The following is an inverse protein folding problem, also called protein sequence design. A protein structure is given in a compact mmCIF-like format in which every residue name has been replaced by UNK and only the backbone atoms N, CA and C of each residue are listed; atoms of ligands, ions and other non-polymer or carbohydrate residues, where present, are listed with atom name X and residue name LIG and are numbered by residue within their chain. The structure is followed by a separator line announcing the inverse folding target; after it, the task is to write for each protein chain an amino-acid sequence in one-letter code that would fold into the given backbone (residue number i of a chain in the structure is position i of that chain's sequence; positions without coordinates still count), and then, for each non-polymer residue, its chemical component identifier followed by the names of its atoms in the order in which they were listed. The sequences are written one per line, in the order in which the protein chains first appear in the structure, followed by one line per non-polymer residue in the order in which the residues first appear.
data_IF_131162780238
#
_entry.id   IF_131162780238
#
_cell.length_a   1.000
_cell.length_b   1.000
_cell.length_c   1.000
_cell.angle_alpha   90.00
_cell.angle_beta   90.00
_cell.angle_gamma   90.00
#
_symmetry.space_group_name_H-M   'P 1'
#
loop_
_entity.id
_entity.type
_entity.pdbx_description
1 polymer ?
#
# COMPACT_ATOMS: atom_id res chain seq x y z
N UNK A 1 9.93 17.37 8.58
CA UNK A 1 8.99 16.60 8.10
C UNK A 1 7.89 17.10 9.26
N UNK A 2 7.17 18.26 8.86
CA UNK A 2 5.85 18.60 9.58
C UNK A 2 5.00 18.96 9.07
N UNK A 3 4.82 18.61 7.79
CA UNK A 3 3.38 19.11 7.09
C UNK A 3 1.82 18.76 7.51
N UNK A 4 1.58 20.04 7.38
CA UNK A 4 0.06 19.79 8.40
C UNK A 4 -0.70 18.21 8.47
N UNK A 5 -0.61 17.86 7.55
CA UNK A 5 -1.47 16.38 7.01
C UNK A 5 -0.68 15.31 7.32
N UNK A 6 0.42 15.29 7.45
CA UNK A 6 1.55 13.97 8.38
C UNK A 6 0.56 13.18 9.47
N UNK A 7 -0.18 13.88 10.41
CA UNK A 7 -0.72 12.97 11.18
C UNK A 7 -1.58 12.21 10.65
N UNK A 8 -2.84 12.77 9.83
CA UNK A 8 -3.93 12.22 8.85
C UNK A 8 -3.87 10.83 8.49
N UNK A 9 -4.94 9.85 8.61
CA UNK A 9 -5.30 8.84 8.09
C UNK A 9 -4.92 9.04 6.36
N UNK A 10 -4.23 7.74 5.97
CA UNK A 10 -3.88 7.78 4.47
C UNK A 10 -4.61 7.00 3.96
N UNK A 11 -4.84 6.95 2.60
CA UNK A 11 -5.23 5.90 1.60
C UNK A 11 -3.86 4.95 0.61
N UNK A 12 -4.11 4.12 0.61
CA UNK A 12 -3.44 3.80 -0.57
C UNK A 12 -3.67 2.89 -1.38
N UNK A 13 -3.71 3.21 -2.49
CA UNK A 13 -4.29 2.40 -3.73
C UNK A 13 -2.98 1.70 -4.76
N UNK A 14 -3.39 0.74 -5.25
CA UNK A 14 -2.18 0.09 -6.19
C UNK A 14 -2.61 -0.55 -7.07
N UNK A 15 -2.50 -0.03 -8.41
CA UNK A 15 -2.78 -0.62 -9.59
C UNK A 15 -2.35 -1.20 -10.46
N UNK A 16 -2.54 -2.40 -10.91
CA UNK A 16 -1.51 -3.05 -11.71
C UNK A 16 -1.57 -2.18 -13.18
N UNK A 17 -0.29 -2.82 -13.69
CA UNK A 17 0.43 -1.20 -14.74
C UNK A 17 -0.13 -2.13 -16.40
N UNK A 18 0.68 -1.90 -17.22
CA UNK A 18 0.61 -2.86 -18.65
C UNK A 18 1.30 -3.83 -18.00
N UNK A 19 0.90 -5.19 -18.67
CA UNK A 19 1.38 -6.53 -18.76
C UNK A 19 0.38 -7.38 -18.24
N UNK A 20 -1.19 -6.93 -18.19
CA UNK A 20 -2.03 -8.60 -17.64
C UNK A 20 -1.90 -8.92 -16.76
N UNK A 21 -2.12 -10.44 -16.38
CA UNK A 21 -2.36 -11.28 -15.20
C UNK A 21 -0.94 -11.45 -14.35
N UNK A 22 0.55 -10.97 -15.03
CA UNK A 22 1.62 -10.88 -14.06
C UNK A 22 1.48 -9.42 -13.51
N UNK A 23 1.08 -8.50 -14.27
CA UNK A 23 1.47 -7.59 -13.73
C UNK A 23 0.43 -7.22 -12.34
N UNK A 24 -0.84 -7.79 -12.38
CA UNK A 24 -1.82 -8.14 -11.15
C UNK A 24 -1.35 -9.03 -10.10
N UNK A 25 -0.25 -10.24 -10.43
CA UNK A 25 0.40 -10.57 -9.88
C UNK A 25 1.31 -10.28 -8.62
N UNK A 26 1.78 -9.20 -9.26
CA UNK A 26 2.96 -8.29 -8.68
C UNK A 26 2.58 -6.76 -8.03
N UNK A 27 1.14 -6.59 -8.15
CA UNK A 27 0.33 -5.84 -7.28
C UNK A 27 -0.09 -6.27 -6.37
N UNK A 28 -1.02 -7.68 -6.61
CA UNK A 28 -1.02 -8.33 -5.11
C UNK A 28 0.34 -8.32 -4.68
N UNK A 29 0.86 -9.00 -4.38
CA UNK A 29 2.23 -8.98 -3.87
C UNK A 29 2.44 -7.88 -3.01
N UNK A 30 2.91 -6.94 -3.91
CA UNK A 30 2.70 -5.21 -3.52
C UNK A 30 1.84 -4.86 -2.11
N UNK A 31 0.55 -4.91 -2.27
CA UNK A 31 -0.28 -5.28 -1.34
C UNK A 31 -0.17 -6.41 -0.69
N UNK A 32 0.17 -7.31 -0.36
CA UNK A 32 0.50 -8.01 0.85
C UNK A 32 1.47 -7.47 1.86
N UNK A 33 2.41 -6.98 1.36
CA UNK A 33 3.74 -6.41 1.78
C UNK A 33 3.51 -5.53 2.09
N UNK A 34 2.65 -4.12 2.09
CA UNK A 34 1.76 -3.17 2.21
C UNK A 34 1.16 -3.36 3.69
N UNK A 35 0.07 -3.97 3.81
CA UNK A 35 -0.76 -5.12 4.62
C UNK A 35 0.46 -5.00 5.88
N UNK A 36 0.85 -6.03 5.32
CA UNK A 36 2.32 -6.38 6.94
C UNK A 36 3.27 -5.47 7.45
N UNK A 37 3.16 -4.49 6.55
CA UNK A 37 4.19 -3.26 7.26
C UNK A 37 2.94 -2.54 8.11
N UNK A 38 1.94 -2.07 7.35
CA UNK A 38 0.96 -1.24 8.18
C UNK A 38 1.00 -2.52 9.68
N UNK A 39 0.64 -3.49 9.28
CA UNK A 39 0.23 -4.13 10.81
C UNK A 39 1.15 -4.06 12.07
N UNK A 40 2.67 -4.73 11.19
CA UNK A 40 3.77 -4.30 12.36
C UNK A 40 3.56 -2.92 12.68
N UNK A 41 3.71 -1.62 12.00
CA UNK A 41 3.41 -0.37 12.50
C UNK A 41 2.18 0.12 14.00
N UNK A 42 1.34 -1.49 14.05
CA UNK A 42 0.02 -1.15 14.79
C UNK A 42 -1.20 0.14 13.94
N UNK A 43 -0.82 0.03 13.02
CA UNK A 43 -1.69 1.05 11.77
C UNK A 43 -3.09 0.14 11.80
N UNK A 44 -3.91 0.74 11.35
CA UNK A 44 -5.43 -0.27 11.46
C UNK A 44 -5.15 0.06 9.51
N UNK A 45 -5.37 -1.60 9.21
CA UNK A 45 -5.83 -1.53 7.51
C UNK A 45 -7.22 -1.30 7.00
#
# INVERSE_FOLDING_TARGET
MSEENDHLDTYLEIHAGAGGTESQDWAQMLRRMYSKWIEKKKCKF
#
